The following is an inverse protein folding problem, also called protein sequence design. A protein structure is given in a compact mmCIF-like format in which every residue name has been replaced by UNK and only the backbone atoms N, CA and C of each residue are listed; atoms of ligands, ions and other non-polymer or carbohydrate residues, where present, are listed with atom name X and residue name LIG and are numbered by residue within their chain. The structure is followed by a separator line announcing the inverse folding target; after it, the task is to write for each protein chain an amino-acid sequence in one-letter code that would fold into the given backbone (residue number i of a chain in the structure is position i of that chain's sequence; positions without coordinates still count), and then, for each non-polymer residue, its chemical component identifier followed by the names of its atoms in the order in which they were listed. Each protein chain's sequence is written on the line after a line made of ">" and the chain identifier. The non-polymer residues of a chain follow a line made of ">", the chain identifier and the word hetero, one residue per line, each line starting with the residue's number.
data_IF_816615961742
#
_entry.id   IF_816615961742
#
_cell.length_a   1.000
_cell.length_b   1.000
_cell.length_c   1.000
_cell.angle_alpha   90.00
_cell.angle_beta   90.00
_cell.angle_gamma   90.00
#
_symmetry.space_group_name_H-M   'P 1'
#
loop_
_entity.id
_entity.type
_entity.pdbx_description
1 polymer ?
#
# COMPACT_ATOMS: atom_id res chain seq x y z
N UNK A 1 27.12 37.45 24.61
CA UNK A 1 27.21 37.07 23.57
C UNK A 1 26.05 36.01 23.02
N UNK A 2 25.27 36.19 22.35
CA UNK A 2 23.89 35.89 22.25
C UNK A 2 24.52 34.72 20.79
N UNK A 3 24.69 33.40 20.84
CA UNK A 3 24.65 32.39 19.88
C UNK A 3 23.42 32.98 18.96
N UNK A 4 23.64 32.86 17.70
CA UNK A 4 23.02 32.57 16.95
C UNK A 4 22.46 31.18 16.39
N UNK A 5 21.62 30.92 17.02
CA UNK A 5 20.73 29.53 16.59
C UNK A 5 20.64 29.90 14.90
N UNK A 6 21.22 28.70 14.50
CA UNK A 6 20.80 28.38 12.43
C UNK A 6 19.56 28.59 12.60
N UNK A 7 18.80 29.51 11.42
CA UNK A 7 18.08 29.50 10.92
C UNK A 7 16.85 28.45 10.31
N UNK A 8 18.13 27.38 10.00
CA UNK A 8 17.39 25.73 10.04
C UNK A 8 16.09 25.38 11.14
N UNK A 9 16.23 25.70 12.39
CA UNK A 9 15.82 25.32 13.48
C UNK A 9 14.46 25.74 13.62
N UNK A 10 14.35 27.00 13.47
CA UNK A 10 13.30 28.12 13.13
C UNK A 10 12.19 27.81 12.29
N UNK A 11 12.49 26.47 11.24
CA UNK A 11 11.25 26.56 10.34
C UNK A 11 10.72 25.28 11.01
N UNK A 12 11.48 24.52 11.81
CA UNK A 12 10.71 22.94 12.02
C UNK A 12 9.36 23.07 13.34
N UNK A 13 9.09 24.46 13.40
CA UNK A 13 7.66 24.67 13.80
C UNK A 13 6.75 25.40 13.39
N UNK A 14 6.73 25.48 12.22
CA UNK A 14 5.69 26.48 11.63
C UNK A 14 5.26 26.15 10.15
N UNK A 15 5.67 24.94 9.85
CA UNK A 15 4.68 24.22 8.77
C UNK A 15 2.76 24.41 8.81
N UNK A 16 2.36 24.09 10.47
CA UNK A 16 1.66 24.37 10.81
C UNK A 16 0.21 23.44 10.00
N UNK A 17 -0.32 24.30 9.17
CA UNK A 17 -1.85 24.38 8.36
C UNK A 17 -1.37 23.58 6.88
N UNK A 18 0.16 24.00 6.35
CA UNK A 18 0.83 23.97 5.15
C UNK A 18 0.81 22.85 5.11
N UNK A 19 1.27 21.71 5.77
CA UNK A 19 1.81 20.52 6.01
C UNK A 19 0.17 19.70 5.37
N UNK A 20 -0.86 19.95 5.66
CA UNK A 20 -2.01 19.15 5.15
C UNK A 20 -2.39 19.44 3.60
N UNK A 21 -1.87 20.72 3.13
CA UNK A 21 -1.92 21.00 1.92
C UNK A 21 -1.98 19.75 1.03
N UNK A 22 -0.70 19.45 0.81
CA UNK A 22 0.20 18.83 -0.38
C UNK A 22 -1.43 17.21 -0.15
N UNK A 23 -1.83 16.98 0.78
CA UNK A 23 -1.93 15.42 1.33
C UNK A 23 -3.56 15.33 0.67
N UNK A 24 -4.58 16.77 1.00
CA UNK A 24 -5.51 17.12 0.58
C UNK A 24 -5.39 17.36 -0.28
N UNK A 25 -4.47 17.85 -1.27
CA UNK A 25 -4.71 18.33 -2.61
C UNK A 25 -4.83 17.06 -3.39
N UNK A 26 -3.66 16.53 -2.93
CA UNK A 26 -3.69 14.92 -3.68
C UNK A 26 -5.00 13.94 -3.81
N UNK A 27 -5.38 13.97 -2.56
CA UNK A 27 -6.55 13.03 -2.51
C UNK A 27 -7.70 13.60 -3.47
N UNK A 28 -8.30 15.06 -3.33
CA UNK A 28 -8.75 15.98 -4.38
C UNK A 28 -8.86 15.47 -5.63
N UNK A 29 -7.32 15.83 -6.04
CA UNK A 29 -7.16 15.41 -7.61
C UNK A 29 -7.06 14.48 -7.85
N UNK A 30 -6.62 13.10 -6.80
CA UNK A 30 -7.35 11.73 -6.78
C UNK A 30 -8.61 11.23 -7.61
N UNK A 31 -9.93 11.89 -7.04
CA UNK A 31 -10.99 12.00 -6.85
C UNK A 31 -11.85 12.21 -7.52
N UNK A 32 -10.77 13.85 -7.98
CA UNK A 32 -11.49 14.29 -9.61
C UNK A 32 -10.62 13.86 -11.21
N UNK A 33 -9.73 13.54 -11.10
CA UNK A 33 -8.99 13.18 -12.20
C UNK A 33 -9.23 11.81 -12.56
N UNK A 34 -9.72 10.79 -11.08
CA UNK A 34 -9.67 9.41 -11.25
C UNK A 34 -8.52 8.95 -11.78
N UNK A 35 -7.47 9.54 -11.68
CA UNK A 35 -6.17 8.83 -12.27
C UNK A 35 -5.06 9.16 -10.72
N UNK A 36 -4.40 8.44 -9.78
CA UNK A 36 -3.81 8.26 -8.78
C UNK A 36 -2.51 8.55 -9.09
N UNK A 37 -1.65 8.34 -10.39
CA UNK A 37 -0.08 8.28 -11.05
C UNK A 37 -0.47 9.94 -10.48
N UNK A 38 -1.53 10.82 -11.73
CA UNK A 38 -1.33 11.83 -11.70
C UNK A 38 -1.34 12.71 -10.58
N UNK A 39 -2.25 12.53 -9.49
CA UNK A 39 -2.52 13.08 -8.13
C UNK A 39 -1.01 12.93 -7.34
N UNK A 40 -0.33 12.02 -7.42
CA UNK A 40 0.53 11.41 -6.54
C UNK A 40 1.74 12.48 -6.87
N UNK A 41 2.04 12.86 -8.34
CA UNK A 41 2.65 13.74 -9.00
C UNK A 41 2.92 14.81 -8.73
N UNK A 42 1.10 15.61 -8.61
CA UNK A 42 0.92 17.06 -8.35
C UNK A 42 1.27 17.08 -6.52
N UNK A 43 0.49 16.07 -5.70
CA UNK A 43 1.04 16.42 -4.22
C UNK A 43 2.46 16.20 -3.88
N UNK A 44 3.68 15.69 -4.69
CA UNK A 44 4.89 15.51 -4.37
C UNK A 44 5.37 17.10 -4.98
N UNK A 45 5.33 17.54 -6.02
CA UNK A 45 5.61 19.11 -6.70
C UNK A 45 4.74 20.00 -5.68
N UNK A 46 3.53 20.02 -4.85
CA UNK A 46 2.90 20.94 -4.30
C UNK A 46 3.87 20.52 -2.96
N UNK A 47 3.97 19.54 -2.26
CA UNK A 47 5.02 19.37 -1.14
C UNK A 47 6.24 20.43 -1.19
N UNK A 48 6.98 19.77 -2.15
CA UNK A 48 8.92 20.00 -2.83
C UNK A 48 8.03 22.17 -2.95
N UNK A 49 7.10 21.91 -3.82
CA UNK A 49 6.95 23.81 -3.85
C UNK A 49 7.01 24.36 -2.72
N UNK A 50 6.48 23.76 -1.33
CA UNK A 50 6.14 24.33 -0.27
C UNK A 50 7.32 24.25 0.78
N UNK A 51 8.49 23.40 0.59
CA UNK A 51 9.71 23.10 1.05
C UNK A 51 10.85 24.20 0.44
N UNK A 52 10.81 24.49 -0.76
CA UNK A 52 12.04 24.98 -1.70
C UNK A 52 11.03 26.73 -1.51
N UNK A 53 10.77 27.45 -0.84
CA UNK A 53 10.18 28.97 -0.96
C UNK A 53 9.24 28.92 -2.23
N UNK A 54 8.59 28.48 -2.49
CA UNK A 54 7.68 28.59 -4.15
C UNK A 54 8.41 28.97 -5.30
N UNK A 55 9.82 28.21 -5.29
CA UNK A 55 9.87 28.37 -6.61
C UNK A 55 10.03 27.25 -7.69
N UNK A 56 9.49 27.12 -8.43
CA UNK A 56 9.01 26.10 -9.39
C UNK A 56 10.11 25.42 -9.90
N UNK A 57 11.19 25.90 -10.44
CA UNK A 57 11.97 25.18 -10.99
C UNK A 57 12.92 24.54 -10.04
N UNK A 58 13.35 25.10 -8.72
CA UNK A 58 13.93 24.35 -7.52
C UNK A 58 12.84 23.22 -7.00
N UNK A 59 11.58 23.39 -6.83
CA UNK A 59 10.95 22.15 -6.38
C UNK A 59 10.87 20.82 -7.29
N UNK A 60 10.58 21.23 -8.88
CA UNK A 60 10.77 19.75 -9.63
C UNK A 60 12.10 19.66 -9.45
N UNK A 61 13.45 20.04 -9.49
CA UNK A 61 14.71 19.78 -8.56
C UNK A 61 14.42 18.61 -7.83
N UNK A 62 13.99 19.64 -6.49
CA UNK A 62 13.72 18.39 -5.49
C UNK A 62 12.70 17.85 -5.39
N UNK A 63 11.72 17.79 -5.85
CA UNK A 63 10.87 16.42 -6.29
C UNK A 63 11.28 14.94 -6.72
N UNK A 64 12.17 15.48 -7.73
CA UNK A 64 12.94 14.30 -8.57
C UNK A 64 14.07 13.97 -7.88
N UNK A 65 15.13 14.77 -7.02
CA UNK A 65 16.45 14.48 -6.29
C UNK A 65 16.24 13.62 -5.16
N UNK A 66 15.53 14.58 -4.52
CA UNK A 66 14.89 14.50 -3.11
C UNK A 66 14.32 13.69 -2.58
N UNK A 67 13.26 13.91 -2.84
CA UNK A 67 12.25 12.94 -2.68
C UNK A 67 12.09 11.66 -3.45
N UNK A 68 12.03 11.51 -4.63
CA UNK A 68 11.78 10.48 -5.90
C UNK A 68 12.97 9.35 -5.47
N UNK A 69 14.74 9.95 -6.11
CA UNK A 69 15.95 9.25 -6.60
C UNK A 69 16.08 8.47 -5.42
N UNK A 70 16.20 9.12 -4.10
CA UNK A 70 16.63 9.32 -3.12
C UNK A 70 15.70 7.88 -1.99
N UNK A 71 14.49 7.84 -2.13
CA UNK A 71 13.98 7.18 -1.90
C UNK A 71 14.20 5.53 -2.95
N UNK A 72 14.38 5.81 -4.02
CA UNK A 72 15.01 4.33 -4.83
C UNK A 72 15.85 3.80 -4.19
N UNK A 73 17.29 4.93 -4.00
CA UNK A 73 18.67 5.00 -3.39
C UNK A 73 18.67 4.29 -2.20
N UNK A 74 17.70 4.84 -1.17
CA UNK A 74 17.50 3.76 0.03
C UNK A 74 17.32 2.38 -0.13
N UNK A 75 17.29 1.85 -1.18
CA UNK A 75 16.70 0.71 -1.63
C UNK A 75 15.52 -0.14 -0.99
N UNK A 76 14.72 0.43 0.56
CA UNK A 76 13.42 -0.10 0.60
C UNK A 76 12.49 -0.52 0.34
N UNK A 77 11.92 0.46 -0.63
CA UNK A 77 10.47 0.01 -1.76
C UNK A 77 11.48 -0.52 -2.63
N UNK A 78 12.71 -0.36 -3.19
CA UNK A 78 13.02 -1.38 -4.09
C UNK A 78 13.22 -3.34 -3.77
N UNK A 79 13.28 -3.18 -2.30
CA UNK A 79 13.11 -4.48 -1.68
C UNK A 79 11.38 -4.83 -1.59
N UNK A 80 10.73 -4.01 -1.13
CA UNK A 80 8.99 -4.67 -1.60
C UNK A 80 8.63 -4.46 -3.10
N UNK A 81 8.98 -3.94 -3.76
CA UNK A 81 9.06 -3.73 -5.26
C UNK A 81 9.39 -5.51 -5.82
N UNK A 82 10.35 -5.99 -5.60
CA UNK A 82 10.72 -7.05 -5.52
C UNK A 82 10.47 -8.34 -4.97
N UNK A 83 9.86 -7.99 -3.87
CA UNK A 83 9.08 -9.15 -3.16
C UNK A 83 7.39 -9.24 -3.68
N UNK A 84 7.26 -8.00 -4.29
CA UNK A 84 5.70 -8.07 -4.46
C UNK A 84 5.86 -8.56 -6.00
N UNK A 85 6.99 -8.73 -6.76
CA UNK A 85 7.33 -9.42 -8.11
C UNK A 85 7.09 -10.75 -7.84
N UNK A 86 7.71 -11.05 -6.96
CA UNK A 86 8.06 -13.17 -7.15
C UNK A 86 6.87 -13.57 -6.45
N UNK A 87 5.89 -12.65 -5.35
CA UNK A 87 5.09 -12.77 -4.99
C UNK A 87 3.85 -13.41 -6.21
N UNK A 88 3.69 -11.81 -7.29
CA UNK A 88 3.24 -12.25 -7.68
C UNK A 88 3.26 -13.16 -9.14
N UNK A 89 4.67 -13.01 -9.45
CA UNK A 89 5.06 -14.50 -10.12
C UNK A 89 4.27 -15.84 -9.67
N UNK A 90 4.93 -16.47 -8.66
CA UNK A 90 4.29 -17.23 -7.45
C UNK A 90 2.76 -17.50 -7.67
N UNK A 91 2.01 -16.67 -7.60
CA UNK A 91 0.86 -16.30 -7.43
C UNK A 91 0.40 -16.74 -9.19
N UNK A 92 0.72 -16.26 -10.12
CA UNK A 92 0.32 -16.50 -11.58
C UNK A 92 0.56 -17.73 -12.18
N UNK A 93 1.82 -18.33 -11.42
CA UNK A 93 2.03 -20.11 -11.97
C UNK A 93 1.09 -20.58 -11.08
N UNK A 94 0.88 -20.32 -10.12
CA UNK A 94 -0.33 -21.24 -9.23
C UNK A 94 -1.46 -21.36 -9.64
N UNK A 95 -2.26 -20.35 -10.23
CA UNK A 95 -2.91 -19.82 -10.64
C UNK A 95 -3.32 -20.81 -11.82
N UNK A 96 -2.59 -20.53 -12.69
CA UNK A 96 -1.88 -21.66 -14.31
C UNK A 96 -1.74 -23.13 -14.29
N UNK A 97 -1.06 -23.58 -13.31
CA UNK A 97 -1.32 -24.66 -12.85
C UNK A 97 -2.45 -25.61 -12.22
N UNK A 98 -3.08 -24.70 -11.80
CA UNK A 98 -5.07 -25.06 -11.08
C UNK A 98 -4.78 -25.41 -9.74
N UNK A 99 -3.48 -25.10 -8.95
CA UNK A 99 -3.34 -25.17 -7.88
C UNK A 99 -4.26 -24.38 -6.69
N UNK A 100 -4.54 -23.44 -6.93
CA UNK A 100 -5.65 -22.59 -6.90
C UNK A 100 -7.16 -22.89 -6.56
N UNK A 101 -7.44 -23.66 -7.55
CA UNK A 101 -8.73 -24.29 -7.93
C UNK A 101 -9.01 -26.01 -6.67
N UNK A 102 -7.91 -26.44 -7.19
CA UNK A 102 -7.38 -27.25 -6.62
C UNK A 102 -7.45 -27.31 -4.63
N UNK A 103 -6.96 -26.07 -4.39
CA UNK A 103 -7.04 -25.85 -3.21
C UNK A 103 -8.33 -25.83 -2.28
N UNK A 104 -9.30 -25.03 -3.28
CA UNK A 104 -10.38 -24.64 -2.84
C UNK A 104 -11.08 -26.04 -3.47
N UNK A 105 -11.08 -27.02 -3.63
CA UNK A 105 -11.61 -28.01 -4.06
C UNK A 105 -11.36 -28.95 -2.34
N UNK A 106 -10.11 -28.65 -2.17
CA UNK A 106 -9.68 -28.99 -0.66
C UNK A 106 -10.39 -28.49 0.28
N UNK A 107 -10.53 -27.32 0.65
CA UNK A 107 -10.99 -26.26 1.48
C UNK A 107 -12.59 -26.56 1.82
N UNK A 108 -13.19 -26.60 0.38
CA UNK A 108 -14.55 -26.96 0.30
C UNK A 108 -15.03 -28.55 1.33
N UNK A 109 -14.27 -29.21 0.81
CA UNK A 109 -14.34 -30.27 1.80
C UNK A 109 -14.42 -30.25 3.46
N UNK A 110 -13.69 -29.15 3.77
CA UNK A 110 -13.16 -28.97 5.09
C UNK A 110 -14.39 -27.98 5.73
N UNK A 111 -14.87 -26.93 4.73
CA UNK A 111 -15.28 -25.84 5.34
C UNK A 111 -17.23 -26.01 4.41
N UNK A 112 -17.97 -26.11 5.59
CA UNK A 112 -19.52 -26.07 5.26
C UNK A 112 -20.25 -25.36 4.68
N UNK A 113 -19.30 -23.99 5.54
CA UNK A 113 -20.84 -22.99 5.60
C UNK A 113 -20.00 -21.63 4.83
N UNK A 114 -20.78 -20.72 4.04
CA UNK A 114 -20.22 -19.42 3.54
C UNK A 114 -19.12 -18.46 4.87
N UNK A 115 -20.20 -18.93 5.81
CA UNK A 115 -19.63 -17.72 7.18
C UNK A 115 -17.78 -18.58 7.67
N UNK A 116 -17.81 -20.07 7.30
CA UNK A 116 -16.42 -20.61 7.83
C UNK A 116 -15.66 -20.61 6.94
N UNK A 117 -15.72 -20.31 5.59
CA UNK A 117 -15.16 -19.76 4.48
C UNK A 117 -14.40 -18.23 4.92
N UNK A 118 -15.73 -17.18 5.17
CA UNK A 118 -15.09 -16.07 5.66
C UNK A 118 -13.98 -16.15 6.76
N UNK A 119 -14.32 -17.06 7.77
CA UNK A 119 -13.38 -16.94 9.14
C UNK A 119 -12.24 -17.40 8.94
N UNK A 120 -11.96 -18.71 8.20
CA UNK A 120 -10.77 -18.93 7.67
C UNK A 120 -10.08 -17.87 6.44
N UNK A 121 -10.93 -17.22 6.09
CA UNK A 121 -9.83 -15.80 4.84
C UNK A 121 -9.14 -15.33 5.99
N UNK A 122 -10.28 -15.10 7.14
CA UNK A 122 -10.07 -13.48 8.32
C UNK A 122 -8.59 -14.54 8.88
N UNK A 123 -8.48 -15.63 9.15
CA UNK A 123 -7.51 -16.27 10.35
C UNK A 123 -6.35 -16.84 9.26
N UNK A 124 -6.45 -16.97 7.73
CA UNK A 124 -5.14 -16.89 7.33
C UNK A 124 -4.48 -15.56 6.60
N UNK A 125 -5.50 -14.33 6.77
CA UNK A 125 -5.04 -13.00 6.88
C UNK A 125 -4.30 -12.69 8.35
N UNK A 126 -4.68 -13.34 9.32
CA UNK A 126 -3.66 -12.90 10.50
C UNK A 126 -2.64 -14.16 10.53
N UNK A 127 -2.75 -15.21 10.07
CA UNK A 127 -1.88 -16.15 10.00
C UNK A 127 -0.19 -15.78 9.01
N UNK A 128 -0.61 -15.11 7.72
CA UNK A 128 0.74 -14.80 6.81
C UNK A 128 0.93 -12.98 7.06
N UNK A 129 1.33 -12.84 7.87
CA UNK A 129 1.80 -11.57 8.40
C UNK A 129 3.58 -11.20 7.27
N UNK A 130 3.48 -11.47 6.55
CA UNK A 130 4.67 -10.85 5.55
C UNK A 130 5.01 -9.56 5.51
N UNK A 131 3.51 -9.24 4.84
CA UNK A 131 3.82 -7.42 4.28
C UNK A 131 2.01 -7.38 4.16
N UNK A 132 1.99 -6.14 4.10
CA UNK A 132 0.55 -5.43 4.04
C UNK A 132 0.55 -5.45 2.97
N UNK A 133 1.09 -5.81 1.46
CA UNK A 133 1.13 -5.69 -0.03
C UNK A 133 1.21 -6.93 -0.32
N UNK A 134 2.11 -7.65 0.15
CA UNK A 134 2.18 -9.20 -0.04
C UNK A 134 1.31 -10.33 0.42
N UNK A 135 0.62 -10.09 1.61
CA UNK A 135 -0.45 -10.76 1.92
C UNK A 135 -1.94 -10.68 1.30
N UNK A 136 -2.04 -9.76 0.88
CA UNK A 136 -3.52 -9.52 -0.08
C UNK A 136 -3.26 -10.15 -1.55
N UNK A 137 -1.86 -10.24 -2.10
CA UNK A 137 -1.08 -10.87 -3.06
C UNK A 137 -1.64 -12.20 -3.46
N UNK A 138 -1.10 -12.45 -1.95
CA UNK A 138 -1.43 -14.39 -1.96
C UNK A 138 -2.69 -14.81 -1.57
N UNK A 139 -3.07 -14.20 -0.64
CA UNK A 139 -4.61 -14.59 -0.21
C UNK A 139 -5.75 -14.08 -1.03
N UNK A 140 -5.78 -13.27 -1.76
CA UNK A 140 -6.45 -12.97 -2.92
C UNK A 140 -7.12 -13.95 -3.78
N UNK A 141 -5.95 -14.67 -4.80
CA UNK A 141 -6.25 -15.56 -5.69
C UNK A 141 -6.76 -16.99 -4.91
N UNK A 142 -6.00 -17.32 -3.58
CA UNK A 142 -6.66 -18.26 -3.33
C UNK A 142 -7.88 -18.63 -2.93
N UNK A 143 -8.61 -17.15 -1.72
CA UNK A 143 -9.64 -17.22 -1.13
C UNK A 143 -10.54 -16.96 -2.35
N UNK A 144 -10.20 -16.47 -3.60
CA UNK A 144 -11.14 -15.97 -4.18
C UNK A 144 -12.16 -17.08 -4.67
N UNK A 145 -11.11 -18.21 -5.47
CA UNK A 145 -11.88 -19.10 -6.03
C UNK A 145 -13.13 -20.14 -4.56
N UNK A 146 -12.56 -20.00 -3.73
CA UNK A 146 -13.42 -20.53 -2.75
C UNK A 146 -14.62 -19.95 -1.90
N UNK A 147 -14.82 -18.30 -2.11
CA UNK A 147 -15.56 -17.44 -2.51
C UNK A 147 -16.68 -17.76 -3.30
N UNK A 148 -15.95 -17.93 -4.44
CA UNK A 148 -16.83 -18.14 -5.40
C UNK A 148 -17.60 -19.16 -5.65
N UNK A 149 -17.03 -20.16 -5.02
CA UNK A 149 -18.45 -21.24 -5.01
C UNK A 149 -18.85 -21.47 -3.55
N UNK A 150 -18.63 -20.59 -2.36
CA UNK A 150 -19.77 -20.30 -1.73
C UNK A 150 -20.66 -19.60 -2.02
N UNK A 151 -20.53 -18.42 -3.30
CA UNK A 151 -21.13 -17.40 -3.82
C UNK A 151 -21.10 -16.13 -3.30
N UNK A 152 -19.82 -16.34 -2.37
CA UNK A 152 -19.96 -14.66 -1.47
C UNK A 152 -19.36 -13.46 -2.37
N UNK A 153 -19.44 -12.32 -1.90
CA UNK A 153 -19.10 -11.27 -2.68
C UNK A 153 -17.47 -10.94 -2.63
N UNK A 154 -16.57 -10.69 -3.54
CA UNK A 154 -15.58 -10.26 -3.17
C UNK A 154 -14.83 -8.93 -3.01
N UNK A 155 -16.37 -8.42 -2.79
CA UNK A 155 -15.65 -7.08 -1.92
C UNK A 155 -16.04 -7.12 -0.79
N UNK A 156 -15.99 -8.08 -0.21
CA UNK A 156 -15.91 -8.63 0.95
C UNK A 156 -14.58 -9.69 1.73
N UNK A 157 -14.51 -10.25 0.81
CA UNK A 157 -12.89 -10.72 0.77
C UNK A 157 -11.91 -9.69 0.31
N UNK A 158 -11.66 -8.73 -0.15
CA UNK A 158 -11.13 -7.50 0.09
C UNK A 158 -10.84 -6.53 1.10
N UNK A 159 -12.34 -7.06 1.93
CA UNK A 159 -12.35 -6.32 3.25
C UNK A 159 -11.52 -7.04 4.22
N UNK A 160 -11.70 -8.28 4.13
CA UNK A 160 -11.26 -9.08 5.16
C UNK A 160 -9.92 -9.07 5.31
N UNK A 161 -9.16 -9.03 3.69
CA UNK A 161 -8.02 -9.10 3.56
C UNK A 161 -7.28 -7.69 3.95
N UNK A 162 -7.85 -6.67 3.72
CA UNK A 162 -7.48 -5.35 4.11
C UNK A 162 -7.51 -4.96 5.85
N UNK A 163 -8.15 -5.31 6.09
CA UNK A 163 -8.54 -5.18 7.67
C UNK A 163 -7.51 -6.26 8.13
N UNK A 164 -6.97 -6.92 8.08
CA UNK A 164 -6.04 -8.22 8.93
C UNK A 164 -4.86 -7.86 8.20
N UNK A 165 -5.04 -7.59 6.93
CA UNK A 165 -3.05 -7.05 6.53
C UNK A 165 -2.36 -5.94 7.52
N UNK A 166 -3.26 -4.58 7.31
CA UNK A 166 -2.62 -3.39 8.22
C UNK A 166 -2.30 -3.56 9.47
N UNK A 167 -3.37 -3.65 10.48
CA UNK A 167 -2.95 -3.71 11.50
C UNK A 167 -1.75 -5.23 12.05
N UNK A 168 -1.70 -6.16 11.45
CA UNK A 168 -0.85 -7.25 11.92
C UNK A 168 0.47 -6.56 11.38
N UNK A 169 0.23 -6.11 10.23
CA UNK A 169 2.01 -5.67 10.04
C UNK A 169 2.57 -4.28 10.70
N UNK A 170 1.21 -3.54 11.47
CA UNK A 170 2.27 -2.96 12.47
C UNK A 170 2.52 -3.31 13.75
N UNK A 171 1.68 -4.48 13.89
CA UNK A 171 1.97 -5.31 15.51
C UNK A 171 2.73 -6.18 15.49
N UNK A 172 3.05 -7.09 14.51
CA UNK A 172 4.75 -7.55 13.77
C UNK A 172 5.84 -7.24 13.52
N UNK A 173 6.64 -6.39 14.10
CA UNK A 173 7.83 -5.98 13.30
C UNK A 173 8.41 -7.01 12.35
#
# INVERSE_FOLDING_TARGET
>A
MLRRVPRAIKRMEDYGFLSVVPPLLTIFVAIYSRNVILALIVGILCGSLIITDYNPFAAVLNAVENQVLKEFAAGTQVQVILTIMVIGGFVNLLEKSGGARAFAGAMTRVVSSGAKAQVLAWCSGLAIFFTDSGNALIIGPLYRSVFDRFKLCREKLAYILDTTASPISILIP
#
